data_IF_513528783616
#
_entry.id   IF_513528783616
#
_cell.length_a   1.000
_cell.length_b   1.000
_cell.length_c   1.000
_cell.angle_alpha   90.00
_cell.angle_beta   90.00
_cell.angle_gamma   90.00
#
_symmetry.space_group_name_H-M   'P 1'
#
loop_
_entity.id
_entity.type
_entity.pdbx_description
1 polymer ?
#
# COMPACT_ATOMS: atom_id res chain seq x y z
N UNK A 1 13.92 0.92 -20.81
CA UNK A 1 13.12 0.59 -19.33
C UNK A 1 11.60 0.03 -19.62
N UNK A 2 11.88 -1.35 -18.84
CA UNK A 2 10.87 -2.48 -19.10
C UNK A 2 9.49 -1.81 -19.13
N UNK A 3 8.60 -1.99 -19.40
CA UNK A 3 6.82 -1.68 -19.00
C UNK A 3 6.57 -1.95 -17.98
N UNK A 4 5.66 -0.83 -17.03
CA UNK A 4 5.69 -1.45 -15.57
C UNK A 4 4.02 -0.59 -15.38
N UNK A 5 3.30 -1.16 -14.72
CA UNK A 5 2.31 -0.11 -13.79
C UNK A 5 2.19 0.06 -12.71
N UNK A 6 1.74 1.43 -12.02
CA UNK A 6 1.67 1.99 -10.90
C UNK A 6 0.06 1.97 -10.24
N UNK A 7 -0.41 1.12 -9.16
CA UNK A 7 -1.66 1.34 -8.48
C UNK A 7 -1.91 3.04 -7.88
N UNK A 8 -3.07 3.66 -8.77
CA UNK A 8 -3.40 4.43 -8.38
C UNK A 8 -4.61 5.05 -6.92
N UNK A 9 -4.67 5.31 -5.92
CA UNK A 9 -5.88 5.28 -4.86
C UNK A 9 -5.95 6.29 -4.80
N UNK A 10 -7.42 6.61 -4.10
CA UNK A 10 -7.53 7.53 -3.57
C UNK A 10 -6.97 7.53 -1.97
N UNK A 11 -7.18 9.54 -1.74
CA UNK A 11 -6.38 9.76 -0.49
C UNK A 11 -7.66 11.05 0.01
N UNK A 12 -7.63 10.74 1.42
CA UNK A 12 -8.58 11.65 1.81
C UNK A 12 -7.74 12.99 2.07
N UNK A 13 -6.81 13.38 2.57
CA UNK A 13 -5.48 14.13 2.88
C UNK A 13 -4.31 14.17 2.61
N UNK A 14 -3.44 14.45 1.78
CA UNK A 14 -1.97 14.39 1.42
C UNK A 14 -1.19 14.07 2.87
N UNK A 15 -1.16 15.03 3.48
CA UNK A 15 -0.48 15.30 4.69
C UNK A 15 -0.44 13.58 5.44
N UNK A 16 -2.00 13.35 5.92
CA UNK A 16 -1.74 11.90 6.76
C UNK A 16 -2.03 10.79 5.82
N UNK A 17 -1.83 10.97 4.66
CA UNK A 17 -1.47 9.35 3.90
C UNK A 17 0.00 9.49 3.37
N UNK A 18 0.70 10.87 3.38
CA UNK A 18 2.33 10.67 3.40
C UNK A 18 3.03 10.23 4.57
N UNK A 19 2.45 10.95 6.21
CA UNK A 19 3.09 10.39 7.05
C UNK A 19 2.52 9.01 7.35
N UNK A 20 1.17 8.55 6.92
CA UNK A 20 1.14 7.07 7.03
C UNK A 20 2.04 6.21 6.48
N UNK A 21 2.70 6.19 5.45
CA UNK A 21 3.13 5.16 4.41
C UNK A 21 4.57 5.62 4.67
N UNK A 22 4.77 6.89 5.33
CA UNK A 22 6.94 6.89 5.93
C UNK A 22 6.95 5.93 7.19
N UNK A 23 5.55 5.72 7.83
CA UNK A 23 6.05 5.11 9.10
C UNK A 23 5.44 3.55 8.47
N UNK A 24 5.22 2.93 7.32
CA UNK A 24 5.59 1.51 6.81
C UNK A 24 6.84 2.00 6.07
N UNK A 25 7.45 2.74 5.95
CA UNK A 25 8.90 2.67 5.36
C UNK A 25 8.66 3.16 3.85
N UNK A 26 7.78 3.77 3.19
CA UNK A 26 7.62 4.63 2.28
C UNK A 26 8.57 5.78 2.24
N UNK A 27 8.92 6.29 1.17
CA UNK A 27 9.81 7.25 0.96
C UNK A 27 8.56 8.11 -0.23
N UNK A 28 8.65 9.42 0.04
CA UNK A 28 7.56 10.17 -0.81
C UNK A 28 9.01 10.67 -1.95
N UNK A 29 8.35 10.17 -2.61
CA UNK A 29 9.09 10.86 -4.66
C UNK A 29 8.86 12.03 -4.84
N UNK A 30 7.78 12.38 -4.53
CA UNK A 30 7.07 13.56 -5.08
C UNK A 30 5.57 13.73 -4.36
N UNK A 31 5.52 15.33 -3.77
CA UNK A 31 4.15 15.72 -3.41
C UNK A 31 4.11 17.09 -3.95
N UNK A 32 2.92 16.74 -4.83
CA UNK A 32 2.41 17.48 -5.83
C UNK A 32 1.10 18.43 -4.74
N UNK A 33 1.47 19.56 -4.81
CA UNK A 33 0.61 21.08 -4.13
C UNK A 33 -0.67 20.84 -4.72
N UNK A 34 -2.08 21.38 -3.90
CA UNK A 34 -3.62 21.70 -4.07
C UNK A 34 -3.45 22.62 -5.55
N UNK A 35 -4.19 22.74 -5.93
CA UNK A 35 -5.46 21.65 -6.21
C UNK A 35 -5.07 20.44 -6.33
N UNK A 36 -4.19 20.25 -7.51
CA UNK A 36 -4.25 19.10 -7.72
C UNK A 36 -3.19 17.68 -7.13
N UNK A 37 -3.40 18.09 -5.48
CA UNK A 37 -2.81 17.23 -4.89
C UNK A 37 -2.89 15.76 -5.66
N UNK A 38 -1.09 15.15 -5.31
CA UNK A 38 -0.73 13.94 -5.57
C UNK A 38 0.38 13.84 -4.57
N UNK A 39 0.59 12.22 -4.52
CA UNK A 39 1.52 11.63 -3.87
C UNK A 39 2.13 10.35 -4.35
N UNK A 40 3.60 10.30 -4.64
CA UNK A 40 4.04 9.31 -5.48
C UNK A 40 5.11 8.53 -4.06
N UNK A 41 5.02 7.53 -3.56
CA UNK A 41 5.36 7.01 -1.97
C UNK A 41 5.98 5.29 -2.69
N UNK A 42 7.50 5.45 -2.44
CA UNK A 42 8.24 4.85 -2.85
C UNK A 42 9.13 3.64 -1.83
N UNK A 43 8.46 2.11 -1.90
CA UNK A 43 9.64 1.63 -0.53
C UNK A 43 9.84 0.54 -1.52
N UNK A 44 11.22 0.00 -1.44
CA UNK A 44 12.09 -0.82 -1.97
C UNK A 44 11.28 -1.04 -3.79
N UNK A 45 11.03 -1.92 -4.38
CA UNK A 45 10.87 -1.70 -5.46
C UNK A 45 9.17 -1.13 -5.71
N UNK A 46 8.40 -0.92 -4.86
CA UNK A 46 7.18 -0.66 -5.03
C UNK A 46 6.23 0.27 -4.99
N UNK A 47 5.79 0.81 -5.64
CA UNK A 47 5.28 2.21 -6.29
C UNK A 47 4.15 2.31 -6.09
N UNK A 48 3.55 3.23 -5.03
CA UNK A 48 1.68 3.40 -5.17
C UNK A 48 1.67 4.98 -5.50
N UNK A 49 1.04 5.30 -6.10
CA UNK A 49 0.43 7.26 -6.52
C UNK A 49 -0.63 7.05 -5.82
N UNK A 50 -1.08 8.07 -5.24
CA UNK A 50 -2.23 8.49 -4.64
C UNK A 50 -3.31 9.92 -4.97
N UNK A 51 -4.18 10.31 -5.33
CA UNK A 51 -4.74 11.49 -5.71
C UNK A 51 -5.70 12.02 -4.61
N UNK A 52 -5.91 12.89 -4.52
CA UNK A 52 -6.85 13.66 -3.64
C UNK A 52 -8.17 13.90 -3.91
N UNK A 53 -8.82 12.63 -2.67
CA UNK A 53 -10.75 13.01 -3.22
C UNK A 53 -11.14 12.77 -1.49
N UNK A 54 -11.40 14.18 -1.34
CA UNK A 54 -11.46 14.84 0.08
C UNK A 54 -12.88 13.88 0.79
N UNK A 55 -13.98 13.57 -0.52
CA UNK A 55 -14.95 13.18 0.22
C UNK A 55 -14.73 11.42 0.12
N UNK A 56 -13.97 11.19 0.08
CA UNK A 56 -13.89 9.78 0.28
C UNK A 56 -14.18 8.95 1.51
N UNK A 57 -14.84 7.71 1.43
CA UNK A 57 -15.38 7.07 2.89
C UNK A 57 -14.48 5.93 3.27
N UNK A 58 -13.52 6.39 4.06
CA UNK A 58 -12.69 5.01 4.82
C UNK A 58 -13.35 3.79 4.55
N UNK A 59 -14.11 3.51 4.48
CA UNK A 59 -15.22 2.59 5.28
C UNK A 59 -15.33 1.33 4.06
N UNK A 60 -15.13 2.08 3.00
CA UNK A 60 -15.56 1.40 1.87
C UNK A 60 -14.13 0.59 1.30
N UNK A 61 -14.31 -0.57 0.70
CA UNK A 61 -12.76 -1.42 0.19
C UNK A 61 -12.60 -1.31 -1.21
N UNK A 62 -13.54 -0.30 -2.00
CA UNK A 62 -13.43 -0.68 -3.63
C UNK A 62 -12.15 -0.47 -3.98
N UNK A 63 -11.35 -0.11 -3.14
CA UNK A 63 -9.34 -0.17 -4.23
C UNK A 63 -8.80 -0.54 -2.96
N UNK A 64 -8.00 -1.26 -4.39
CA UNK A 64 -7.03 -2.50 -4.10
C UNK A 64 -5.70 -2.16 -4.85
N UNK A 65 -4.61 -3.30 -4.19
CA UNK A 65 -3.79 -3.59 -4.97
C UNK A 65 -3.01 -4.35 -4.39
N UNK A 66 -2.49 -5.16 -5.48
CA UNK A 66 -1.58 -6.56 -4.85
C UNK A 66 0.18 -5.66 -5.01
N UNK A 67 0.63 -6.17 -3.68
CA UNK A 67 2.19 -5.89 -3.77
C UNK A 67 2.86 -7.34 -3.61
N UNK A 68 4.21 -7.88 -4.20
CA UNK A 68 4.75 -8.88 -3.75
C UNK A 68 5.85 -8.63 -3.70
N UNK A 69 6.70 -9.01 -2.48
CA UNK A 69 7.51 -9.16 -1.74
C UNK A 69 8.32 -10.17 -1.71
N UNK A 70 9.61 -10.04 -1.23
CA UNK A 70 10.56 -11.08 -1.46
C UNK A 70 10.35 -11.72 -0.06
N UNK A 71 10.42 -10.77 0.78
CA UNK A 71 10.32 -11.78 2.51
C UNK A 71 9.37 -11.36 3.17
N UNK A 72 8.04 -12.19 3.13
CA UNK A 72 6.59 -11.65 3.06
C UNK A 72 6.88 -11.68 4.73
N UNK A 73 7.53 -12.52 5.56
CA UNK A 73 7.68 -12.51 7.27
C UNK A 73 7.82 -11.66 7.85
N UNK A 74 9.16 -10.71 7.23
CA UNK A 74 9.97 -9.72 7.19
C UNK A 74 9.24 -8.45 7.21
N UNK A 75 8.27 -8.08 5.83
CA UNK A 75 7.36 -7.43 5.87
C UNK A 75 6.16 -6.98 6.44
N UNK A 76 5.69 -8.11 7.17
CA UNK A 76 4.60 -8.06 8.11
C UNK A 76 5.22 -7.54 9.58
N UNK A 77 6.45 -8.42 9.65
CA UNK A 77 6.83 -7.78 11.29
C UNK A 77 7.14 -6.34 11.02
N UNK A 78 7.50 -6.11 10.19
CA UNK A 78 7.46 -4.05 9.52
C UNK A 78 6.40 -3.41 10.00
N UNK A 79 5.61 -3.96 9.04
CA UNK A 79 4.22 -3.46 8.94
C UNK A 79 3.17 -3.18 10.31
N UNK A 80 3.54 -4.46 11.28
CA UNK A 80 2.75 -4.68 13.17
C UNK A 80 4.03 -3.33 13.28
N UNK A 81 5.36 -3.58 13.32
CA UNK A 81 5.72 -2.51 14.45
C UNK A 81 5.86 -1.12 13.47
N UNK A 82 4.87 -0.82 12.68
CA UNK A 82 4.53 0.69 12.68
C UNK A 82 3.69 0.99 13.47
N UNK A 83 2.72 -0.71 13.64
CA UNK A 83 1.29 0.53 14.74
C UNK A 83 0.35 1.15 13.42
N UNK A 84 0.37 1.52 11.92
CA UNK A 84 -0.72 1.79 11.56
C UNK A 84 -1.79 1.18 11.06
N UNK A 85 -2.71 1.64 10.75
CA UNK A 85 -3.82 1.04 9.85
C UNK A 85 -4.08 -0.50 10.43
N UNK A 86 -5.26 -0.68 9.53
CA UNK A 86 -5.69 -2.38 9.73
C UNK A 86 -5.24 -3.29 9.81
N UNK A 87 -4.40 -4.32 10.03
CA UNK A 87 -3.13 -5.22 9.76
C UNK A 87 -3.83 -6.60 10.19
N UNK A 88 -4.05 -7.29 8.80
CA UNK A 88 -4.70 -9.01 9.34
C UNK A 88 -3.47 -9.81 9.32
N UNK A 89 -3.59 -10.81 10.17
CA UNK A 89 -2.61 -12.08 10.18
C UNK A 89 -2.30 -12.46 8.60
N UNK A 90 -1.14 -12.93 8.15
CA UNK A 90 -0.71 -13.77 7.07
C UNK A 90 -1.34 -14.87 7.30
N UNK A 91 -2.13 -15.25 5.76
CA UNK A 91 -3.39 -16.57 5.95
C UNK A 91 -2.50 -17.19 4.53
N UNK A 92 -2.86 -18.70 4.96
CA UNK A 92 -2.29 -19.55 3.52
C UNK A 92 -3.78 -19.23 2.38
N UNK A 93 -3.58 -18.89 1.25
CA UNK A 93 -4.85 -18.62 0.55
C UNK A 93 -5.30 -20.09 -0.27
N UNK A 94 -6.29 -20.58 -0.35
CA UNK A 94 -6.68 -21.99 -1.74
C UNK A 94 -5.94 -22.00 -3.23
N UNK A 95 -5.30 -20.42 -3.30
CA UNK A 95 -4.60 -20.24 -4.27
C UNK A 95 -3.49 -20.71 -4.52
N UNK A 96 -2.47 -21.23 -2.99
CA UNK A 96 -1.67 -21.33 -2.57
C UNK A 96 -0.35 -20.66 -2.52
N UNK A 97 -0.37 -19.51 -2.60
CA UNK A 97 0.04 -18.45 -2.13
C UNK A 97 -0.57 -17.95 -0.50
N UNK A 98 0.85 -17.52 0.00
CA UNK A 98 0.22 -16.93 1.89
C UNK A 98 0.28 -15.12 1.74
N UNK A 99 -0.20 -14.63 2.20
CA UNK A 99 -0.80 -13.27 2.13
C UNK A 99 -1.11 -12.43 3.09
N UNK A 100 -0.96 -11.22 3.70
CA UNK A 100 -1.63 -10.55 4.52
C UNK A 100 -2.13 -9.02 3.66
N UNK A 101 -3.15 -8.69 4.27
CA UNK A 101 -4.08 -7.61 4.10
C UNK A 101 -4.01 -6.43 5.48
N UNK A 102 -3.34 -5.12 5.04
CA UNK A 102 -3.07 -3.97 5.44
C UNK A 102 -4.17 -3.08 4.80
N UNK A 103 -4.74 -2.73 5.52
CA UNK A 103 -6.17 -1.41 5.11
C UNK A 103 -5.70 -0.04 6.11
N UNK A 104 -5.52 0.88 4.71
CA UNK A 104 -4.61 1.97 5.19
C UNK A 104 -5.79 3.20 5.80
N UNK A 105 -5.57 4.60 5.87
CA UNK A 105 -6.17 5.35 6.55
C UNK A 105 -7.89 5.85 5.82
N UNK A 106 -7.23 5.24 4.20
CA UNK A 106 -8.20 6.16 3.46
C UNK A 106 -8.94 4.72 3.08
N UNK A 107 -8.84 3.74 3.53
CA UNK A 107 -10.16 2.35 3.11
C UNK A 107 -8.86 1.44 2.06
N UNK A 108 -7.81 2.36 1.42
CA UNK A 108 -7.01 1.36 0.22
C UNK A 108 -6.76 -0.16 0.95
N UNK A 109 -7.33 -0.77 0.10
CA UNK A 109 -6.54 -2.33 0.90
C UNK A 109 -5.23 -2.93 0.24
N UNK A 110 -4.16 -2.67 0.98
CA UNK A 110 -2.68 -3.54 0.62
C UNK A 110 -2.86 -4.84 0.27
N UNK A 111 -2.85 -5.96 -0.49
CA UNK A 111 -2.78 -7.23 -0.28
C UNK A 111 -1.17 -7.69 -0.47
N UNK A 112 -0.45 -8.25 0.80
CA UNK A 112 0.92 -8.39 -0.09
C UNK A 112 1.29 -9.76 0.23
N UNK A 113 2.25 -10.59 -0.70
CA UNK A 113 2.30 -11.54 -0.83
C UNK A 113 3.50 -12.32 -1.71
N UNK A 114 4.42 -12.95 -1.29
CA UNK A 114 5.42 -12.97 -2.02
C UNK A 114 4.68 -14.21 -3.45
N UNK A 115 6.28 -14.40 -4.68
CA UNK A 115 6.02 -14.89 -5.73
C UNK A 115 6.02 -15.84 -5.42
N UNK A 116 5.03 -16.63 -6.12
CA UNK A 116 5.24 -18.46 -6.06
C UNK A 116 6.44 -18.13 -7.24
N UNK A 117 7.35 -19.06 -6.76
CA UNK A 117 8.57 -19.11 -7.97
C UNK A 117 8.51 -20.67 -8.56
N UNK A 118 7.50 -21.69 -8.64
CA UNK A 118 7.39 -22.59 -9.25
C UNK A 118 7.78 -22.86 -10.60
N UNK A 119 8.48 -23.50 -11.02
CA UNK A 119 9.07 -23.84 -12.27
C UNK A 119 8.63 -25.35 -12.61
#
# INVERSE_FOLDING_TARGET
MPDFAVPTMPMRDPAETRAFYEKLGFVCAHDHPPPDSFLFMIRDGVQLQFFEAPGIDGTIRDHTCYIYVDDLEGTYRSFAAAGVGKLMPIEQKPWGVPEFVLIDLNGNMLRVGCPRLEM
#
